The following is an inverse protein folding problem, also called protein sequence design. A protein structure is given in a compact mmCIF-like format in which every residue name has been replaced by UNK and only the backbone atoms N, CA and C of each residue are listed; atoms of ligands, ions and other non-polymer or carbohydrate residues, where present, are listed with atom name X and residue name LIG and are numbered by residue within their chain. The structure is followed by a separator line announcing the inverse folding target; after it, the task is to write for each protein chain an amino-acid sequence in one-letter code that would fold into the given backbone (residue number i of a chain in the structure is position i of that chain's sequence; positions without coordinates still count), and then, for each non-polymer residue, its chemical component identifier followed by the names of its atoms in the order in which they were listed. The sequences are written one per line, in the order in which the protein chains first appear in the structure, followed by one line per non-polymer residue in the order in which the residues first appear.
data_IF_499670774605
#
_entry.id   IF_499670774605
#
_cell.length_a   1.000
_cell.length_b   1.000
_cell.length_c   1.000
_cell.angle_alpha   90.00
_cell.angle_beta   90.00
_cell.angle_gamma   90.00
#
_symmetry.space_group_name_H-M   'P 1'
#
loop_
_entity.id
_entity.type
_entity.pdbx_description
1 polymer ?
#
# COMPACT_ATOMS: atom_id res chain seq x y z
N UNK A 1 24.17 1.36 -43.89
CA UNK A 1 23.11 2.13 -42.77
C UNK A 1 21.77 1.40 -42.36
N UNK A 2 21.41 1.41 -43.15
CA UNK A 2 19.78 0.62 -42.95
C UNK A 2 19.59 -0.39 -42.42
N UNK A 3 20.85 -1.57 -41.89
CA UNK A 3 21.15 -2.58 -41.76
C UNK A 3 20.95 -2.26 -40.29
N UNK A 4 21.74 -1.37 -39.51
CA UNK A 4 22.36 -0.90 -38.38
C UNK A 4 21.13 -0.47 -37.86
N UNK A 5 20.56 0.12 -38.21
CA UNK A 5 19.25 1.43 -37.51
C UNK A 5 18.07 0.31 -37.48
N UNK A 6 17.79 -0.43 -38.12
CA UNK A 6 17.21 -1.93 -38.03
C UNK A 6 17.70 -2.75 -37.00
N UNK A 7 18.27 -3.05 -36.92
CA UNK A 7 19.45 -3.89 -35.55
C UNK A 7 18.66 -3.01 -34.42
N UNK A 8 19.78 -2.12 -34.11
CA UNK A 8 19.63 -0.93 -33.09
C UNK A 8 17.66 -0.85 -32.63
N UNK A 9 16.81 -0.73 -34.00
CA UNK A 9 15.35 -0.60 -33.31
C UNK A 9 15.14 -2.06 -32.87
N UNK A 10 15.37 -3.12 -33.06
CA UNK A 10 15.10 -4.45 -32.46
C UNK A 10 15.18 -4.76 -30.88
N UNK A 11 17.12 -3.84 -30.86
CA UNK A 11 17.23 -4.51 -29.49
C UNK A 11 16.60 -3.29 -28.95
N UNK A 12 16.41 -2.19 -29.10
CA UNK A 12 15.61 -1.74 -28.14
C UNK A 12 14.08 -1.81 -27.83
N UNK A 13 13.17 -2.56 -28.72
CA UNK A 13 12.48 -2.80 -28.50
C UNK A 13 12.81 -4.37 -27.49
N UNK A 14 13.37 -4.68 -27.55
CA UNK A 14 13.54 -5.77 -26.60
C UNK A 14 13.77 -5.68 -25.43
N UNK A 15 14.71 -4.90 -25.17
CA UNK A 15 15.17 -4.50 -23.84
C UNK A 15 13.98 -3.11 -23.53
N UNK A 16 13.16 -2.87 -24.30
CA UNK A 16 11.72 -1.77 -23.17
C UNK A 16 10.96 -3.00 -22.43
N UNK A 17 11.06 -4.21 -23.79
CA UNK A 17 9.71 -5.45 -23.27
C UNK A 17 10.35 -6.11 -21.67
N UNK A 18 11.40 -6.60 -21.69
CA UNK A 18 12.63 -6.82 -20.41
C UNK A 18 12.00 -5.85 -19.02
N UNK A 19 11.84 -5.02 -19.31
CA UNK A 19 11.84 -3.50 -18.50
C UNK A 19 10.45 -3.64 -18.03
N UNK A 20 9.44 -3.33 -18.56
CA UNK A 20 7.79 -3.06 -18.61
C UNK A 20 7.41 -4.84 -17.73
N UNK A 21 8.50 -5.89 -18.36
CA UNK A 21 7.68 -7.25 -17.81
C UNK A 21 8.59 -7.29 -16.00
N UNK A 22 9.38 -6.57 -15.98
CA UNK A 22 10.40 -6.48 -14.10
C UNK A 22 9.74 -5.37 -13.79
N UNK A 23 8.86 -4.49 -14.24
CA UNK A 23 8.34 -3.24 -13.52
C UNK A 23 6.96 -4.04 -13.22
N UNK A 24 6.24 -4.95 -13.86
CA UNK A 24 5.27 -5.28 -13.64
C UNK A 24 5.19 -6.54 -12.73
N UNK A 25 6.29 -7.21 -12.47
CA UNK A 25 6.54 -8.16 -11.80
C UNK A 25 6.30 -7.43 -9.98
N UNK A 26 7.25 -6.70 -10.29
CA UNK A 26 6.97 -5.55 -8.41
C UNK A 26 6.06 -4.89 -8.47
N UNK A 27 5.49 -4.42 -9.43
CA UNK A 27 3.97 -3.86 -9.17
C UNK A 27 3.25 -4.99 -8.85
N UNK A 28 3.28 -6.52 -9.27
CA UNK A 28 2.19 -7.40 -8.69
C UNK A 28 2.79 -8.10 -7.18
N UNK A 29 3.78 -7.69 -6.86
CA UNK A 29 4.73 -7.81 -5.46
C UNK A 29 3.85 -6.64 -4.59
N UNK A 30 3.87 -5.54 -4.78
CA UNK A 30 3.27 -4.07 -3.97
C UNK A 30 2.08 -4.15 -4.05
N UNK A 31 0.87 -4.77 -4.85
CA UNK A 31 -0.47 -5.14 -4.90
C UNK A 31 -0.70 -6.38 -4.15
N UNK A 32 -0.48 -7.18 -4.43
CA UNK A 32 -0.68 -8.37 -3.39
C UNK A 32 0.17 -8.00 -2.03
N UNK A 33 0.98 -7.37 -1.45
CA UNK A 33 1.03 -7.05 -0.22
C UNK A 33 -0.64 -5.99 0.22
N UNK A 34 -1.19 -5.23 -0.69
CA UNK A 34 -2.02 -5.16 0.06
C UNK A 34 -3.51 -5.73 -0.09
N UNK A 35 -3.61 -6.76 -0.65
CA UNK A 35 -4.36 -7.77 -0.92
C UNK A 35 -4.02 -8.49 0.45
N UNK A 36 -2.93 -9.26 0.03
CA UNK A 36 -2.95 -9.84 1.68
C UNK A 36 -3.12 -9.55 2.97
N UNK A 37 -3.00 -8.18 3.19
CA UNK A 37 -2.93 -6.83 4.29
C UNK A 37 -4.70 -7.12 4.79
N UNK A 38 -5.53 -7.26 3.26
CA UNK A 38 -6.62 -7.07 3.68
C UNK A 38 -7.62 -8.65 3.94
N UNK A 39 -6.84 -9.32 3.86
CA UNK A 39 -7.15 -10.98 4.06
C UNK A 39 -8.15 -11.04 5.61
N UNK A 40 -7.63 -10.55 6.55
CA UNK A 40 -8.14 -10.44 7.71
C UNK A 40 -9.25 -9.27 7.58
N UNK A 41 -10.40 -9.57 9.03
CA UNK A 41 -11.15 -8.45 8.94
C UNK A 41 -10.56 -7.23 9.69
N UNK A 42 -9.64 -6.73 10.55
CA UNK A 42 -9.24 -5.56 10.92
C UNK A 42 -8.03 -4.69 9.95
N UNK A 43 -7.15 -5.52 8.86
CA UNK A 43 -6.53 -4.99 8.27
C UNK A 43 -7.40 -4.82 6.60
N UNK A 44 -8.56 -5.76 6.65
CA UNK A 44 -9.53 -5.12 5.42
C UNK A 44 -10.32 -3.76 5.58
N UNK A 45 -10.68 -3.60 7.07
CA UNK A 45 -10.89 -2.17 7.17
C UNK A 45 -9.66 -1.06 7.04
N UNK A 46 -8.93 -1.65 7.86
CA UNK A 46 -8.11 -0.37 7.53
C UNK A 46 -7.56 0.26 5.98
N UNK A 47 -7.15 -1.10 5.37
CA UNK A 47 -6.97 -1.00 3.70
C UNK A 47 -8.25 -0.42 3.21
N UNK A 48 -9.38 -0.82 3.64
CA UNK A 48 -10.97 0.03 2.69
C UNK A 48 -10.33 1.62 3.02
N UNK A 49 -10.21 1.82 4.54
CA UNK A 49 -10.64 3.75 4.96
C UNK A 49 -9.14 4.23 4.05
N UNK A 50 -7.53 3.78 4.16
CA UNK A 50 -6.49 4.21 4.19
C UNK A 50 -6.71 4.36 1.78
N UNK A 51 -7.50 3.45 1.45
CA UNK A 51 -8.05 3.12 -0.12
C UNK A 51 -9.24 4.66 -0.26
N UNK A 52 -10.11 4.73 0.76
CA UNK A 52 -10.71 5.70 0.43
C UNK A 52 -10.57 6.79 -0.02
N UNK A 53 -9.74 7.25 1.72
CA UNK A 53 -8.79 8.59 1.96
C UNK A 53 -8.01 8.43 0.33
N UNK A 54 -7.18 7.97 0.08
CA UNK A 54 -6.28 8.04 -0.94
C UNK A 54 -6.97 8.49 -2.42
N UNK A 55 -8.56 8.29 -2.69
CA UNK A 55 -9.22 8.05 -3.91
C UNK A 55 -9.57 9.76 -3.78
N UNK A 56 -10.21 9.95 -1.90
CA UNK A 56 -11.04 10.57 -1.83
C UNK A 56 -12.46 9.84 -2.15
N UNK A 57 -13.02 8.87 -2.14
CA UNK A 57 -14.42 8.14 -1.65
C UNK A 57 -14.44 7.69 -0.56
N UNK A 58 -15.88 7.31 -0.64
CA UNK A 58 -16.55 6.64 0.59
C UNK A 58 -16.17 5.42 0.42
N UNK A 59 -16.01 4.95 2.20
CA UNK A 59 -15.59 3.08 2.11
C UNK A 59 -16.57 2.43 1.35
N UNK A 60 -18.42 2.57 1.23
CA UNK A 60 -19.31 1.97 0.37
C UNK A 60 -19.39 1.95 -0.75
N UNK A 61 -18.41 3.37 -1.23
CA UNK A 61 -18.32 2.95 -2.50
C UNK A 61 -17.15 1.93 -3.19
N UNK A 62 -16.43 2.11 -2.56
CA UNK A 62 -14.73 1.17 -2.69
C UNK A 62 -15.67 -0.54 -2.82
N UNK A 63 -16.70 -0.74 -2.18
CA UNK A 63 -16.99 -1.72 -2.06
C UNK A 63 -18.05 -1.97 -2.71
N UNK A 64 -18.78 -1.52 -3.01
CA UNK A 64 -19.41 -1.24 -4.53
C UNK A 64 -18.98 -1.62 -5.61
N UNK A 65 -17.36 -0.96 -6.19
CA UNK A 65 -16.80 -1.16 -6.94
C UNK A 65 -16.35 -2.83 -6.86
N UNK A 66 -15.66 -3.26 -5.84
CA UNK A 66 -15.24 -4.14 -5.51
C UNK A 66 -16.53 -5.28 -6.28
N UNK A 67 -17.56 -5.40 -5.64
CA UNK A 67 -18.35 -5.85 -5.85
C UNK A 67 -19.27 -6.52 -7.30
N UNK A 68 -18.79 -4.78 -7.95
CA UNK A 68 -19.63 -4.95 -9.47
C UNK A 68 -18.35 -5.55 -10.29
N UNK A 69 -16.81 -5.31 -9.41
CA UNK A 69 -15.93 -5.78 -10.66
C UNK A 69 -15.23 -7.72 -10.15
N UNK A 70 -15.41 -7.78 -8.63
CA UNK A 70 -14.84 -9.03 -8.36
C UNK A 70 -13.39 -8.68 -8.08
N UNK A 71 -12.74 -7.27 -8.28
CA UNK A 71 -11.61 -7.34 -7.74
C UNK A 71 -11.18 -7.08 -6.28
N UNK A 72 -10.15 -7.83 -5.39
CA UNK A 72 -9.44 -7.64 -4.45
C UNK A 72 -9.00 -6.22 -4.40
N UNK A 73 -8.21 -5.74 -2.99
CA UNK A 73 -7.87 -4.31 -3.13
C UNK A 73 -6.21 -3.77 -3.59
N UNK A 74 -5.62 -4.64 -3.95
CA UNK A 74 -4.47 -4.32 -4.75
C UNK A 74 -5.16 -4.15 -6.28
N UNK A 75 -5.87 -5.43 -6.77
CA UNK A 75 -6.18 -4.84 -8.10
C UNK A 75 -7.14 -3.81 -8.63
N UNK A 76 -8.38 -3.15 -7.86
CA UNK A 76 -8.65 -2.38 -7.23
C UNK A 76 -8.01 -1.28 -7.78
N UNK A 77 -6.71 -1.20 -6.81
CA UNK A 77 -5.75 0.28 -7.15
C UNK A 77 -5.91 0.06 -8.25
N UNK A 78 -4.74 -0.83 -9.13
CA UNK A 78 -4.92 -0.97 -10.99
C UNK A 78 -5.92 -0.40 -11.32
N UNK A 79 -7.21 -0.70 -11.32
CA UNK A 79 -8.25 -0.14 -12.02
C UNK A 79 -8.44 1.30 -11.98
N UNK A 80 -8.41 1.65 -10.73
CA UNK A 80 -8.29 3.39 -10.52
C UNK A 80 -7.05 4.01 -11.08
N UNK A 81 -6.00 3.42 -11.44
CA UNK A 81 -5.09 3.41 -11.77
C UNK A 81 -5.22 4.01 -13.67
N UNK A 82 -5.60 2.62 -14.24
CA UNK A 82 -6.56 2.66 -15.59
C UNK A 82 -7.64 3.75 -16.01
N UNK A 83 -8.67 3.98 -15.16
CA UNK A 83 -9.80 4.96 -14.93
C UNK A 83 -8.70 6.22 -14.78
N UNK A 84 -7.80 6.75 -14.61
CA UNK A 84 -7.02 7.99 -14.63
C UNK A 84 -6.12 8.04 -16.03
N UNK A 85 -6.08 6.65 -17.01
CA UNK A 85 -5.61 6.71 -18.29
C UNK A 85 -7.25 6.73 -19.15
N UNK A 86 -8.41 7.56 -18.97
CA UNK A 86 -9.39 7.92 -19.65
C UNK A 86 -10.06 5.90 -19.98
N UNK A 87 -9.66 4.48 -19.24
CA UNK A 87 -10.08 3.33 -19.41
C UNK A 87 -11.25 3.73 -18.17
N UNK A 88 -12.66 3.65 -18.57
CA UNK A 88 -14.16 3.65 -17.38
C UNK A 88 -14.06 3.37 -17.03
N UNK A 89 -14.10 2.89 -14.92
CA UNK A 89 -14.36 1.34 -14.52
C UNK A 89 -15.58 0.63 -14.85
N UNK A 90 -16.53 0.89 -15.85
CA UNK A 90 -17.98 0.53 -16.63
C UNK A 90 -16.93 -0.51 -17.57
N UNK A 91 -16.12 0.37 -18.19
CA UNK A 91 -15.25 -0.36 -19.50
C UNK A 91 -14.50 -2.11 -18.99
N UNK A 92 -13.97 -1.69 -17.99
CA UNK A 92 -12.75 -2.62 -16.67
C UNK A 92 -13.89 -3.85 -16.50
N UNK A 93 -15.03 -3.08 -16.17
CA UNK A 93 -15.86 -4.63 -15.25
C UNK A 93 -16.41 -5.34 -16.73
N UNK A 94 -17.04 -4.73 -17.81
CA UNK A 94 -17.10 -5.60 -19.08
C UNK A 94 -15.90 -6.20 -19.57
N UNK A 95 -14.66 -6.02 -19.86
CA UNK A 95 -13.31 -6.18 -19.98
C UNK A 95 -13.05 -7.86 -19.21
N UNK A 96 -13.32 -7.56 -17.88
CA UNK A 96 -13.49 -8.32 -16.88
C UNK A 96 -14.27 -9.58 -16.64
N UNK A 97 -15.73 -9.16 -16.99
CA UNK A 97 -16.39 -10.22 -17.37
C UNK A 97 -16.38 -10.69 -19.18
N UNK A 98 -15.41 -10.26 -19.62
CA UNK A 98 -15.35 -11.04 -20.72
C UNK A 98 -13.86 -12.19 -20.68
N UNK A 99 -13.27 -12.21 -19.87
CA UNK A 99 -12.46 -13.07 -19.08
C UNK A 99 -11.10 -12.75 -18.57
N UNK A 100 -10.74 -11.63 -19.16
CA UNK A 100 -9.69 -10.76 -19.26
C UNK A 100 -9.08 -10.52 -17.73
N UNK A 101 -7.95 -10.82 -16.95
CA UNK A 101 -7.78 -10.59 -15.81
C UNK A 101 -7.12 -9.21 -15.68
N UNK A 102 -7.20 -8.11 -15.01
CA UNK A 102 -6.50 -7.11 -14.45
C UNK A 102 -5.43 -6.58 -15.21
N UNK A 103 -4.21 -7.29 -15.21
CA UNK A 103 -3.08 -6.87 -15.69
C UNK A 103 -2.93 -7.30 -16.97
N UNK A 104 -3.78 -7.60 -17.59
CA UNK A 104 -3.62 -8.13 -19.04
C UNK A 104 -4.62 -6.59 -19.95
N UNK A 105 -5.39 -6.32 -19.05
CA UNK A 105 -5.62 -4.98 -19.27
C UNK A 105 -5.58 -3.69 -19.05
N UNK A 106 -4.36 -4.01 -17.97
CA UNK A 106 -3.48 -3.23 -18.24
C UNK A 106 -1.95 -2.60 -19.23
N UNK A 107 -1.97 -3.89 -19.10
CA UNK A 107 -0.93 -4.38 -20.16
C UNK A 107 -1.42 -3.83 -21.86
N UNK A 108 -2.54 -3.73 -21.53
CA UNK A 108 -2.99 -3.74 -23.51
C UNK A 108 -3.48 -2.11 -23.14
N UNK A 109 -3.77 -1.64 -21.96
CA UNK A 109 -3.76 0.15 -22.02
C UNK A 109 -2.69 0.76 -21.73
N UNK A 110 -1.06 0.37 -22.30
CA UNK A 110 0.10 0.79 -22.08
C UNK A 110 0.50 1.23 -20.20
N UNK A 111 -0.32 0.62 -19.41
CA UNK A 111 -0.08 1.46 -17.93
C UNK A 111 1.58 1.51 -18.14
N UNK A 112 1.29 2.79 -17.22
CA UNK A 112 3.15 3.03 -16.78
C UNK A 112 3.63 2.33 -15.26
N UNK A 113 4.09 1.07 -15.23
CA UNK A 113 4.41 0.15 -14.45
C UNK A 113 4.66 0.72 -13.13
N UNK A 114 5.90 1.58 -13.39
CA UNK A 114 6.25 2.16 -12.85
C UNK A 114 5.76 3.21 -11.79
N UNK A 115 4.62 3.97 -12.10
CA UNK A 115 4.23 4.58 -11.51
C UNK A 115 3.03 4.18 -10.46
N UNK A 116 2.40 2.86 -10.90
CA UNK A 116 1.58 2.07 -10.54
C UNK A 116 2.69 1.25 -9.17
N UNK A 117 3.41 0.93 -9.53
CA UNK A 117 4.64 0.33 -8.29
C UNK A 117 4.49 1.29 -7.11
N UNK A 118 5.24 2.73 -7.42
CA UNK A 118 5.15 3.62 -6.86
C UNK A 118 3.70 3.95 -5.77
N UNK A 119 3.21 3.85 -6.40
CA UNK A 119 1.20 4.14 -5.72
C UNK A 119 1.07 3.08 -5.22
N UNK A 120 1.50 2.07 -5.52
CA UNK A 120 0.73 0.79 -4.22
C UNK A 120 1.98 0.78 -3.33
N UNK A 121 3.28 1.30 -3.28
CA UNK A 121 4.44 1.34 -2.08
C UNK A 121 4.24 2.54 -1.43
N UNK A 122 3.23 3.41 -2.06
CA UNK A 122 2.86 4.56 -0.72
C UNK A 122 1.50 4.32 -0.10
N UNK A 123 0.67 3.27 -0.80
CA UNK A 123 -0.34 2.87 -0.53
C UNK A 123 -0.12 1.87 0.75
N UNK A 124 0.92 1.16 0.52
CA UNK A 124 1.01 0.08 1.79
C UNK A 124 2.04 0.78 2.80
N UNK A 125 2.30 1.84 2.51
CA UNK A 125 3.24 2.77 4.17
C UNK A 125 1.95 3.41 4.22
N UNK A 126 0.78 3.86 3.67
CA UNK A 126 -0.03 4.69 4.57
C UNK A 126 -0.90 3.73 5.27
N UNK A 127 -0.82 2.68 4.78
CA UNK A 127 -1.59 1.25 5.68
C UNK A 127 -1.57 0.56 6.97
N UNK A 128 0.39 0.94 6.97
CA UNK A 128 1.09 0.48 7.93
C UNK A 128 1.11 1.77 8.92
N UNK A 129 1.49 2.55 8.67
CA UNK A 129 0.69 4.21 9.27
C UNK A 129 -0.68 3.99 10.03
N UNK A 130 -1.63 3.67 9.51
CA UNK A 130 -3.16 3.69 10.26
C UNK A 130 -3.28 2.18 10.96
N UNK A 131 -2.63 1.25 10.67
CA UNK A 131 -2.45 0.15 11.10
C UNK A 131 -1.81 0.39 12.71
N UNK A 132 -0.57 1.27 12.54
CA UNK A 132 -0.11 1.55 13.58
C UNK A 132 -0.93 2.90 14.85
N UNK A 133 -1.95 3.82 13.67
CA UNK A 133 -2.68 4.40 14.72
C UNK A 133 -3.43 3.52 15.37
N UNK A 134 -4.09 2.96 14.91
CA UNK A 134 -5.69 2.04 15.01
C UNK A 134 -4.77 1.33 16.32
N UNK A 135 -3.93 0.45 16.73
CA UNK A 135 -3.22 0.38 17.95
C UNK A 135 -3.21 1.02 18.94
N UNK A 136 -2.69 2.38 18.82
CA UNK A 136 -2.03 3.10 19.78
C UNK A 136 -3.86 4.09 19.97
N UNK A 137 -4.41 3.70 19.28
CA UNK A 137 -6.33 4.18 20.04
C UNK A 137 -6.77 3.20 19.68
N UNK A 138 -6.70 1.64 19.96
CA UNK A 138 -7.64 0.97 19.88
C UNK A 138 -8.71 0.35 21.12
N UNK A 139 -8.25 1.69 22.07
CA UNK A 139 -9.52 2.18 23.18
C UNK A 139 -10.77 2.93 22.56
N UNK A 140 -10.04 4.26 21.93
CA UNK A 140 -11.03 4.88 21.00
C UNK A 140 -12.08 4.57 19.68
N UNK A 141 -11.72 3.17 18.84
CA UNK A 141 -12.40 2.36 18.22
C UNK A 141 -13.34 2.06 18.71
N UNK A 142 -13.56 2.28 19.62
CA UNK A 142 -14.73 1.70 20.51
C UNK A 142 -16.01 2.59 20.42
N UNK A 143 -15.77 4.05 19.48
CA UNK A 143 -16.63 5.20 19.19
C UNK A 143 -17.90 4.16 18.08
N UNK A 144 -19.39 4.75 18.31
CA UNK A 144 -19.83 4.04 17.23
C UNK A 144 -19.64 4.62 15.81
N UNK A 145 -19.99 4.04 15.22
CA UNK A 145 -19.48 4.38 13.23
C UNK A 145 -20.42 5.57 13.44
N UNK A 146 -19.48 6.25 12.72
CA UNK A 146 -20.14 7.93 11.73
C UNK A 146 -20.05 7.13 10.30
N UNK A 147 -22.02 7.67 9.93
CA UNK A 147 -22.29 8.26 8.82
C UNK A 147 -21.83 7.96 7.26
N UNK A 148 -20.92 6.63 6.89
CA UNK A 148 -21.36 5.60 6.17
C UNK A 148 -21.44 4.15 6.64
N UNK A 149 -22.33 3.36 6.54
CA UNK A 149 -22.37 2.20 7.12
C UNK A 149 -21.38 1.23 6.24
N UNK A 150 -19.87 1.02 6.64
CA UNK A 150 -19.18 0.55 6.41
C UNK A 150 -19.65 -0.52 6.85
N UNK A 151 -19.97 -1.91 6.31
CA UNK A 151 -20.31 -2.99 6.85
C UNK A 151 -18.92 -4.14 6.25
N UNK A 152 -18.17 -4.25 6.79
CA UNK A 152 -16.88 -5.64 6.72
C UNK A 152 -17.48 -6.71 5.96
N UNK A 153 -18.39 -7.50 6.69
CA UNK A 153 -19.08 -8.52 6.29
C UNK A 153 -19.34 -8.54 5.10
N UNK A 154 -19.82 -7.33 4.16
CA UNK A 154 -20.77 -7.13 2.57
C UNK A 154 -19.18 -6.32 1.95
N UNK A 155 -17.84 -6.44 2.37
CA UNK A 155 -16.34 -5.85 1.67
C UNK A 155 -16.00 -7.06 1.20
N UNK A 156 -16.05 -8.41 1.88
CA UNK A 156 -15.31 -9.62 0.86
C UNK A 156 -15.13 -10.45 -0.08
N UNK A 157 -14.46 -10.44 -1.06
CA UNK A 157 -15.27 -10.95 -2.33
C UNK A 157 -13.77 -11.87 -2.59
N UNK A 158 -14.18 -12.93 -3.65
CA UNK A 158 -13.91 -14.24 -3.40
C UNK A 158 -12.14 -14.05 -4.07
N UNK A 159 -11.55 -12.86 -4.89
CA UNK A 159 -10.07 -12.81 -5.35
C UNK A 159 -9.29 -12.43 -4.21
N UNK A 160 -10.05 -12.07 -2.89
CA UNK A 160 -9.00 -11.64 -1.14
C UNK A 160 -8.77 -13.07 -1.08
N UNK A 161 -8.67 -14.08 -1.26
CA UNK A 161 -8.28 -15.41 -1.32
C UNK A 161 -7.44 -15.61 -2.27
N UNK A 162 -6.86 -14.99 -3.52
CA UNK A 162 -6.07 -15.08 -4.03
C UNK A 162 -4.62 -15.00 -4.29
N UNK A 163 -4.01 -14.81 -2.98
CA UNK A 163 -2.84 -14.52 -2.31
C UNK A 163 -2.58 -15.45 -1.67
N UNK A 164 -0.78 -16.13 -1.96
CA UNK A 164 -0.20 -17.27 -1.53
C UNK A 164 0.05 -17.16 0.27
N UNK A 165 0.21 -18.47 0.65
CA UNK A 165 0.06 -18.53 2.32
C UNK A 165 1.62 -17.64 2.69
N UNK A 166 2.89 -17.60 1.63
CA UNK A 166 3.94 -16.91 2.09
C UNK A 166 3.23 -15.25 2.26
N UNK A 167 2.56 -14.61 1.61
CA UNK A 167 2.20 -13.72 1.37
C UNK A 167 1.27 -13.17 2.42
N UNK A 168 0.18 -14.28 2.88
CA UNK A 168 -0.22 -14.19 4.43
C UNK A 168 0.40 -13.99 5.25
N UNK A 169 1.50 -14.73 6.01
CA UNK A 169 2.22 -14.79 6.92
C UNK A 169 3.30 -13.87 6.70
N UNK A 170 3.67 -12.92 5.29
CA UNK A 170 4.49 -11.29 5.74
C UNK A 170 3.06 -10.40 6.10
N UNK A 171 2.41 -10.94 5.56
CA UNK A 171 1.14 -9.60 6.50
C UNK A 171 0.99 -9.73 7.72
N UNK A 172 0.93 -11.28 7.89
CA UNK A 172 0.58 -10.93 9.55
C UNK A 172 1.71 -10.56 10.05
N UNK A 173 3.45 -10.60 9.84
CA UNK A 173 4.49 -10.35 10.67
C UNK A 173 4.11 -8.89 10.33
N UNK A 174 4.03 -8.34 9.47
CA UNK A 174 3.59 -6.78 9.36
C UNK A 174 2.47 -6.20 10.38
N UNK A 175 1.45 -6.85 10.69
CA UNK A 175 0.50 -6.76 11.69
C UNK A 175 1.34 -6.64 12.92
N UNK A 176 1.56 -7.85 12.95
CA UNK A 176 2.43 -8.29 14.60
C UNK A 176 3.71 -6.74 15.14
N UNK A 177 4.36 -6.69 13.90
CA UNK A 177 5.42 -5.69 14.02
C UNK A 177 4.67 -4.45 14.56
N UNK A 178 4.04 -3.78 14.02
CA UNK A 178 3.01 -2.27 14.31
C UNK A 178 2.19 -2.65 15.23
N UNK A 179 1.58 -4.00 15.61
CA UNK A 179 1.07 -4.06 17.33
C UNK A 179 2.19 -4.01 18.47
N UNK A 180 3.30 -4.40 17.81
CA UNK A 180 4.21 -4.36 18.94
C UNK A 180 4.67 -3.05 19.27
N UNK A 181 5.10 -2.69 18.57
CA UNK A 181 5.63 -1.03 18.09
C UNK A 181 4.89 0.22 18.95
N UNK A 182 3.41 -0.82 19.00
CA UNK A 182 2.01 0.69 19.44
C UNK A 182 2.02 0.02 21.06
N UNK A 183 2.10 -1.14 21.53
CA UNK A 183 2.15 -1.46 22.90
C UNK A 183 2.70 -0.80 23.85
N UNK A 184 2.81 -0.29 24.59
CA UNK A 184 2.70 0.85 26.14
C UNK A 184 4.40 -0.17 26.42
N UNK A 185 4.62 -1.18 26.72
CA UNK A 185 5.82 -1.54 26.79
C UNK A 185 6.91 -1.83 26.21
N UNK A 186 6.76 -1.63 24.95
CA UNK A 186 7.83 -1.18 24.04
C UNK A 186 9.23 -0.25 23.94
N UNK A 187 9.20 0.10 25.64
CA UNK A 187 10.05 1.07 26.07
C UNK A 187 11.63 -0.13 26.51
N UNK A 188 11.47 -1.63 25.58
CA UNK A 188 12.66 -2.14 25.12
C UNK A 188 13.13 -1.38 23.64
N UNK A 189 13.98 0.24 24.27
CA UNK A 189 14.52 0.32 23.41
C UNK A 189 15.22 -0.70 21.94
N UNK A 190 14.06 -0.22 20.60
CA UNK A 190 15.18 -1.59 19.92
C UNK A 190 16.35 -0.72 19.71
N UNK A 191 17.23 -2.27 19.37
CA UNK A 191 18.37 -2.21 18.97
C UNK A 191 18.86 -1.51 17.68
N UNK A 192 19.94 -0.52 17.65
CA UNK A 192 20.32 0.20 16.33
C UNK A 192 19.91 -0.41 14.74
N UNK A 193 19.40 -1.49 14.96
CA UNK A 193 19.61 -2.93 13.62
C UNK A 193 18.12 -2.51 13.25
N UNK A 194 16.91 -2.65 13.86
CA UNK A 194 15.66 -2.18 13.41
C UNK A 194 14.99 -1.09 13.35
N UNK A 195 15.46 -0.42 14.05
CA UNK A 195 15.46 1.19 13.63
C UNK A 195 16.01 1.48 12.10
N UNK A 196 17.35 1.11 12.02
CA UNK A 196 17.85 1.11 10.89
C UNK A 196 17.05 0.51 9.62
N UNK A 197 16.35 -0.37 9.76
CA UNK A 197 15.76 -1.48 9.15
C UNK A 197 14.33 -1.26 8.63
N UNK A 198 13.58 -0.37 9.45
CA UNK A 198 12.87 0.10 9.55
C UNK A 198 13.05 2.10 8.33
N UNK A 199 13.98 3.08 9.11
CA UNK A 199 14.03 3.83 8.58
C UNK A 199 14.89 3.83 6.81
N UNK A 200 15.70 2.60 6.88
CA UNK A 200 16.04 2.70 5.16
C UNK A 200 14.66 2.11 4.57
N UNK A 201 13.63 1.71 4.68
CA UNK A 201 12.32 1.07 3.99
C UNK A 201 11.66 2.62 3.90
N UNK A 202 11.47 3.29 4.97
CA UNK A 202 10.54 4.52 4.88
C UNK A 202 11.51 5.90 3.89
N UNK A 203 12.84 5.80 3.54
CA UNK A 203 13.51 6.67 2.83
C UNK A 203 13.05 5.70 1.40
N UNK A 204 13.22 4.66 1.11
CA UNK A 204 12.92 3.90 -0.11
C UNK A 204 11.69 3.88 -0.46
N UNK A 205 10.64 4.13 0.30
CA UNK A 205 9.11 4.16 -0.14
C UNK A 205 8.41 5.98 -0.69
N UNK A 206 9.63 6.76 -0.78
CA UNK A 206 8.99 7.89 -0.34
C UNK A 206 8.47 8.91 0.20
N UNK A 207 7.89 8.69 1.86
CA UNK A 207 7.79 9.32 2.65
C UNK A 207 8.09 10.80 2.62
N UNK A 208 7.35 11.65 3.12
CA UNK A 208 7.85 13.29 3.25
C UNK A 208 8.91 13.05 3.98
N UNK A 209 9.67 14.05 3.67
CA UNK A 209 10.79 14.39 4.25
C UNK A 209 10.92 15.27 5.68
N UNK A 210 11.03 14.48 7.05
CA UNK A 210 10.61 15.25 8.11
C UNK A 210 11.69 16.47 8.07
N UNK A 211 11.57 17.58 7.96
CA UNK A 211 12.51 18.72 8.14
C UNK A 211 13.71 18.72 9.45
N UNK A 212 14.89 18.21 9.09
CA UNK A 212 15.58 18.90 9.98
C UNK A 212 15.82 19.73 11.08
N UNK A 213 15.40 19.21 12.36
CA UNK A 213 14.92 20.10 13.30
C UNK A 213 16.64 20.46 14.15
N UNK A 214 16.94 21.39 13.65
CA UNK A 214 17.97 21.92 14.74
C UNK A 214 17.95 21.74 15.53
N UNK A 215 19.23 21.22 16.56
CA UNK A 215 19.56 21.07 17.63
C UNK A 215 20.21 22.61 18.31
N UNK A 216 19.39 22.95 18.80
CA UNK A 216 20.02 24.71 19.22
C UNK A 216 19.89 24.61 21.32
N UNK A 217 20.60 24.57 21.58
CA UNK A 217 21.20 25.15 23.02
C UNK A 217 20.50 24.47 24.07
N UNK A 218 20.90 23.02 24.86
CA UNK A 218 20.54 23.08 26.29
C UNK A 218 22.07 23.18 27.29
N UNK A 219 21.89 24.28 27.82
CA UNK A 219 22.79 24.66 28.31
C UNK A 219 22.82 23.66 29.98
N UNK A 220 23.74 23.21 30.27
CA UNK A 220 24.44 21.91 31.67
C UNK A 220 23.77 22.73 32.72
N UNK A 221 23.53 22.61 33.74
CA UNK A 221 22.98 22.44 34.94
C UNK A 221 24.20 22.52 35.93
N UNK A 222 25.32 23.18 36.56
CA UNK A 222 26.24 23.57 37.33
C UNK A 222 25.30 22.84 38.59
N UNK A 223 26.52 22.21 39.36
CA UNK A 223 26.41 21.48 40.85
C UNK A 223 26.22 22.95 41.77
N UNK A 224 26.00 22.44 42.81
CA UNK A 224 25.71 23.30 44.27
C UNK A 224 24.34 23.13 44.65
N UNK A 225 23.94 23.23 46.07
CA UNK A 225 23.94 22.40 47.11
C UNK A 225 22.92 22.08 48.36
N UNK A 226 22.95 21.64 48.73
CA UNK A 226 22.09 21.53 50.31
C UNK A 226 22.71 21.94 51.33
N UNK A 227 22.28 22.06 52.47
CA UNK A 227 21.10 22.83 53.61
C UNK A 227 21.45 23.80 54.11
N UNK A 228 20.46 24.84 54.46
CA UNK A 228 19.49 25.34 55.62
C UNK A 228 18.67 26.67 55.08
#
# INVERSE_FOLDING_TARGET
MRHIASLLAVIALVLTHYAAADDQQKTRKELNKVTAMATDATGRKIVNQTMAEMFALKQMDLVLERRQTGLNYGSLLLAHELAKNNLDMKEIAVRLKGGKDIFQIAGEAGVNWKEVNDRAKKLNSKIDDNLYKHFLHAKDDKAPPKADDYNIMYDGVKADGEVSQSEIEQAQDRYLLWLQRASPNSDKRLGTADEKAAAYDHVRSGGPHGASGSSSGGIAPSAGGIPQ
#
